data_IF_100140147930
#
_entry.id   IF_100140147930
#
_cell.length_a   1.000
_cell.length_b   1.000
_cell.length_c   1.000
_cell.angle_alpha   90.00
_cell.angle_beta   90.00
_cell.angle_gamma   90.00
#
_symmetry.space_group_name_H-M   'P 1'
#
loop_
_entity.id
_entity.type
_entity.pdbx_description
1 polymer ?
#
# COMPACT_ATOMS: atom_id res chain seq x y z
N UNK A 1 -6.95 -39.68 43.37
CA UNK A 1 -7.44 -39.97 41.62
C UNK A 1 -7.30 -39.06 41.58
N UNK A 2 -6.33 -38.08 41.06
CA UNK A 2 -6.20 -36.57 40.65
C UNK A 2 -5.25 -36.79 39.21
N UNK A 3 -6.40 -36.43 37.96
CA UNK A 3 -5.35 -36.06 37.14
C UNK A 3 -6.12 -34.42 36.90
N UNK A 4 -5.03 -33.32 37.57
CA UNK A 4 -4.71 -32.25 37.15
C UNK A 4 -3.53 -32.57 35.78
N UNK A 5 -4.11 -31.81 34.69
CA UNK A 5 -2.95 -32.41 34.02
C UNK A 5 -3.08 -31.65 32.48
N UNK A 6 -2.70 -30.49 31.96
CA UNK A 6 -2.64 -30.12 30.61
C UNK A 6 -3.78 -29.70 29.67
N UNK A 7 -4.18 -28.27 30.69
CA UNK A 7 -4.59 -26.92 30.06
C UNK A 7 -3.32 -26.32 29.45
N UNK A 8 -2.80 -26.69 28.29
CA UNK A 8 -1.60 -25.78 27.74
C UNK A 8 -2.44 -24.11 28.22
N UNK A 9 -1.40 -23.43 28.79
CA UNK A 9 -1.20 -22.13 28.74
C UNK A 9 -0.46 -21.45 27.47
N UNK A 10 -1.63 -20.72 26.50
CA UNK A 10 -1.06 -19.97 25.51
C UNK A 10 -1.82 -18.85 26.14
N UNK A 11 -1.25 -17.93 26.71
CA UNK A 11 -1.15 -16.57 27.31
C UNK A 11 0.17 -15.88 26.90
N UNK A 12 0.38 -14.96 26.18
CA UNK A 12 1.52 -14.21 25.92
C UNK A 12 1.95 -13.99 25.06
N UNK A 13 1.93 -14.77 23.63
CA UNK A 13 2.40 -14.46 22.40
C UNK A 13 1.82 -14.48 20.97
N UNK A 14 0.44 -14.31 21.28
CA UNK A 14 -0.64 -14.84 20.24
C UNK A 14 -0.85 -14.21 19.16
N UNK A 15 -0.16 -12.75 19.10
CA UNK A 15 0.16 -11.92 18.51
C UNK A 15 1.31 -11.90 17.18
N UNK A 16 2.45 -12.40 18.09
CA UNK A 16 3.40 -12.44 17.93
C UNK A 16 4.04 -13.02 16.36
N UNK A 17 3.83 -14.05 16.53
CA UNK A 17 3.76 -15.22 15.03
C UNK A 17 3.09 -14.58 13.97
N UNK A 18 1.72 -14.30 13.87
CA UNK A 18 0.59 -13.78 13.31
C UNK A 18 1.59 -12.51 12.41
N UNK A 19 1.74 -11.52 13.24
CA UNK A 19 2.95 -10.32 13.09
C UNK A 19 4.02 -10.52 12.32
N UNK A 20 4.61 -11.50 12.71
CA UNK A 20 6.04 -12.14 12.11
C UNK A 20 6.35 -12.54 10.31
N UNK A 21 5.07 -13.53 10.52
CA UNK A 21 5.01 -14.04 9.15
C UNK A 21 4.51 -13.21 8.28
N UNK A 22 3.85 -12.31 8.85
CA UNK A 22 2.54 -11.15 7.84
C UNK A 22 3.98 -9.88 7.69
N UNK A 23 4.73 -9.71 8.14
CA UNK A 23 5.86 -8.86 8.05
C UNK A 23 7.37 -9.29 7.11
N UNK A 24 7.29 -10.85 7.35
CA UNK A 24 8.17 -11.83 6.53
C UNK A 24 7.79 -11.41 5.06
N UNK A 25 6.25 -11.78 4.88
CA UNK A 25 5.40 -11.69 3.55
C UNK A 25 5.42 -10.19 3.33
N UNK A 26 5.64 -9.34 3.70
CA UNK A 26 5.33 -7.90 3.12
C UNK A 26 6.86 -7.44 2.52
N UNK A 27 7.91 -7.99 3.71
CA UNK A 27 9.37 -7.81 3.32
C UNK A 27 9.07 -7.99 1.90
N UNK A 28 9.33 -9.78 1.88
CA UNK A 28 9.40 -10.30 0.55
C UNK A 28 9.01 -10.20 -0.58
N UNK A 29 7.58 -9.88 -0.74
CA UNK A 29 6.62 -9.45 -1.41
C UNK A 29 6.97 -7.97 -2.13
N UNK A 30 7.69 -7.30 -1.70
CA UNK A 30 8.35 -5.90 -1.87
C UNK A 30 9.48 -5.97 -1.93
N UNK A 31 10.64 -6.91 -2.08
CA UNK A 31 11.78 -7.00 -2.07
C UNK A 31 12.00 -7.79 -3.82
N UNK A 32 11.95 -6.22 -4.38
CA UNK A 32 11.91 -7.17 -6.29
C UNK A 32 12.80 -6.25 -7.10
N UNK A 33 13.97 -6.43 -6.66
CA UNK A 33 15.47 -5.96 -7.32
C UNK A 33 15.31 -5.26 -8.79
N UNK A 34 14.41 -6.39 -9.79
CA UNK A 34 14.13 -5.74 -10.79
C UNK A 34 13.27 -4.43 -10.66
N UNK A 35 12.39 -3.99 -9.95
CA UNK A 35 11.37 -3.36 -10.45
C UNK A 35 12.12 -1.80 -10.80
N UNK A 36 13.13 -1.28 -10.30
CA UNK A 36 13.85 -0.13 -10.28
C UNK A 36 14.08 -0.41 -12.57
N UNK A 37 14.30 -1.07 -12.72
CA UNK A 37 14.57 -1.26 -14.24
C UNK A 37 13.93 -2.38 -14.70
N UNK A 38 12.27 -2.08 -14.77
CA UNK A 38 10.96 -3.10 -15.40
C UNK A 38 11.38 -2.25 -16.71
N UNK A 39 11.49 -0.42 -16.97
CA UNK A 39 10.75 -0.48 -18.18
C UNK A 39 12.49 -0.37 -19.12
N UNK A 40 13.64 -0.41 -18.47
CA UNK A 40 14.75 -0.97 -19.34
C UNK A 40 14.83 -2.43 -19.78
N UNK A 41 14.24 -3.63 -18.79
CA UNK A 41 14.04 -4.78 -19.54
C UNK A 41 12.96 -4.77 -20.42
N UNK A 42 11.65 -4.76 -20.29
CA UNK A 42 10.51 -4.60 -21.45
C UNK A 42 11.17 -3.32 -22.90
N UNK A 43 12.23 -2.43 -23.17
CA UNK A 43 12.68 -1.93 -23.90
C UNK A 43 13.92 -2.83 -24.17
N UNK A 44 14.86 -3.48 -23.56
CA UNK A 44 15.83 -4.07 -23.31
C UNK A 44 15.62 -5.39 -25.02
N UNK A 45 17.05 -5.98 -25.36
CA UNK A 45 16.71 -7.15 -25.99
C UNK A 45 16.14 -7.98 -25.35
N UNK A 46 15.63 -8.48 -24.25
CA UNK A 46 15.49 -9.76 -23.81
C UNK A 46 14.08 -9.83 -24.16
N UNK A 47 13.16 -8.41 -24.28
CA UNK A 47 11.61 -8.12 -24.72
C UNK A 47 11.45 -7.39 -26.03
N UNK A 48 12.25 -6.83 -26.25
CA UNK A 48 12.41 -5.97 -27.50
C UNK A 48 11.10 -5.59 -28.21
N UNK A 49 10.73 -4.65 -26.76
CA UNK A 49 9.23 -3.99 -27.04
C UNK A 49 9.38 -2.60 -27.35
N UNK A 50 8.46 -2.17 -28.52
CA UNK A 50 8.40 -0.45 -28.56
C UNK A 50 8.17 0.63 -27.14
N UNK A 51 9.03 1.32 -27.57
CA UNK A 51 8.09 2.37 -26.50
C UNK A 51 6.49 2.67 -26.58
N UNK A 52 6.17 2.90 -27.32
CA UNK A 52 5.03 3.04 -27.94
C UNK A 52 3.48 1.65 -27.39
N UNK A 53 4.38 0.58 -27.46
CA UNK A 53 3.52 -0.77 -26.56
C UNK A 53 3.75 -1.03 -25.51
N UNK A 54 4.62 -0.25 -24.91
CA UNK A 54 5.13 -0.13 -23.59
C UNK A 54 4.25 0.99 -22.60
N UNK A 55 4.40 1.66 -23.03
CA UNK A 55 3.20 2.70 -22.43
C UNK A 55 1.97 3.57 -22.77
N UNK A 56 1.73 3.16 -23.66
CA UNK A 56 -0.16 3.22 -24.69
C UNK A 56 -1.10 1.58 -24.81
N UNK A 57 0.50 0.43 -24.84
CA UNK A 57 -0.68 -0.99 -24.87
C UNK A 57 -0.78 -1.45 -23.64
N UNK A 58 0.99 -1.59 -23.14
CA UNK A 58 1.16 -2.61 -21.76
C UNK A 58 0.10 -1.78 -20.35
N UNK A 59 1.17 -1.00 -20.09
CA UNK A 59 1.47 0.12 -18.87
C UNK A 59 -0.40 0.21 -18.86
N UNK A 60 -1.10 1.01 -19.17
CA UNK A 60 -2.52 0.56 -19.45
C UNK A 60 -3.56 -0.41 -18.78
N UNK A 61 -3.51 -1.17 -18.63
CA UNK A 61 -3.68 -2.38 -18.68
C UNK A 61 -4.05 -2.91 -16.94
N UNK A 62 -2.92 -2.46 -16.32
CA UNK A 62 -2.29 -2.88 -14.81
C UNK A 62 -3.51 -1.71 -14.52
N UNK A 63 -3.40 -0.54 -15.04
CA UNK A 63 -4.20 0.98 -14.39
C UNK A 63 -6.06 0.29 -14.26
N UNK A 64 -6.24 -0.28 -15.54
CA UNK A 64 -7.67 -0.47 -15.79
C UNK A 64 -8.29 -1.69 -14.99
N UNK A 65 -7.00 -2.97 -15.08
CA UNK A 65 -7.56 -3.86 -14.22
C UNK A 65 -7.66 -3.74 -12.96
N UNK A 66 -6.36 -3.00 -12.55
CA UNK A 66 -6.62 -2.65 -11.00
C UNK A 66 -7.45 -2.19 -10.42
N UNK A 67 -8.51 -1.16 -11.13
CA UNK A 67 -9.60 -0.65 -10.77
C UNK A 67 -11.09 -1.11 -11.52
N UNK A 68 -11.15 -1.98 -12.06
CA UNK A 68 -11.95 -3.21 -12.18
C UNK A 68 -12.09 -3.75 -10.86
N UNK A 69 -10.63 -4.64 -10.65
CA UNK A 69 -10.67 -5.82 -9.59
C UNK A 69 -10.67 -5.19 -8.04
N UNK A 70 -10.45 -3.66 -8.06
CA UNK A 70 -10.45 -3.51 -6.72
C UNK A 70 -11.84 -3.72 -5.95
N UNK A 71 -13.39 -3.74 -6.46
CA UNK A 71 -14.35 -4.01 -6.14
C UNK A 71 -14.63 -5.18 -5.88
N UNK A 72 -14.47 -5.91 -6.46
CA UNK A 72 -14.74 -7.90 -6.28
C UNK A 72 -13.75 -8.21 -5.33
N UNK A 73 -12.36 -7.77 -5.63
CA UNK A 73 -11.46 -8.13 -4.56
C UNK A 73 -11.63 -7.37 -2.78
N UNK A 74 -12.12 -6.22 -2.81
CA UNK A 74 -12.93 -5.86 -1.82
C UNK A 74 -13.74 -6.49 -0.68
N UNK A 75 -15.08 -7.18 -2.06
CA UNK A 75 -15.58 -7.77 -1.29
C UNK A 75 -15.62 -9.27 -1.14
N UNK A 76 -14.56 -9.79 -1.69
CA UNK A 76 -13.76 -11.33 -1.62
C UNK A 76 -12.99 -11.11 -0.78
N UNK A 77 -12.46 -10.24 0.01
CA UNK A 77 -11.41 -10.09 0.98
C UNK A 77 -12.35 -10.43 2.38
N UNK A 78 -13.47 -9.29 2.45
CA UNK A 78 -13.77 -10.35 3.79
C UNK A 78 -15.04 -10.98 3.86
N UNK A 79 -15.31 -11.25 2.87
CA UNK A 79 -16.02 -12.77 2.50
C UNK A 79 -15.07 -14.21 2.89
N UNK A 80 -13.78 -14.28 2.19
CA UNK A 80 -12.85 -15.22 2.45
C UNK A 80 -11.88 -15.30 3.80
N UNK A 81 -11.68 -14.45 4.41
CA UNK A 81 -11.44 -13.83 5.67
C UNK A 81 -10.08 -13.56 5.31
N UNK A 82 -9.47 -12.70 4.38
CA UNK A 82 -8.19 -12.44 4.69
C UNK A 82 -7.08 -13.22 3.79
N UNK A 83 -7.29 -14.36 4.25
CA UNK A 83 -5.78 -15.21 4.00
C UNK A 83 -5.61 -15.94 2.49
N UNK A 84 -6.99 -16.13 2.02
CA UNK A 84 -7.16 -16.60 0.66
C UNK A 84 -7.20 -14.95 -0.19
N UNK A 85 -7.07 -14.52 -0.26
CA UNK A 85 -6.66 -13.09 -1.43
C UNK A 85 -5.06 -13.05 -0.85
N UNK A 86 -4.56 -13.06 0.50
CA UNK A 86 -2.66 -13.03 0.54
C UNK A 86 -2.47 -14.27 -0.46
N UNK A 87 -3.28 -15.14 -0.26
CA UNK A 87 -2.44 -16.05 -1.11
C UNK A 87 -2.87 -16.16 -2.78
N UNK A 88 -4.08 -15.58 -2.68
CA UNK A 88 -4.06 -15.27 -4.51
C UNK A 88 -3.15 -13.68 -4.47
N UNK A 89 -2.92 -13.16 -3.89
CA UNK A 89 -1.50 -12.29 -4.40
C UNK A 89 -0.21 -12.65 -4.87
N UNK A 90 0.11 -13.55 -3.89
CA UNK A 90 1.64 -14.28 -4.14
C UNK A 90 0.95 -15.16 -5.04
N UNK A 91 0.31 -15.90 -5.55
CA UNK A 91 0.09 -16.53 -7.12
C UNK A 91 0.32 -15.58 -7.93
N UNK A 92 -0.26 -15.04 -7.91
CA UNK A 92 -0.29 -13.44 -9.09
C UNK A 92 0.82 -12.70 -9.02
N UNK A 93 1.55 -12.25 -8.36
CA UNK A 93 3.04 -12.12 -8.23
C UNK A 93 4.06 -13.20 -8.94
N UNK A 94 3.93 -14.51 -8.28
CA UNK A 94 4.71 -15.44 -8.97
C UNK A 94 4.22 -15.83 -10.51
N UNK A 95 3.21 -15.99 -10.42
CA UNK A 95 2.61 -15.98 -12.40
C UNK A 95 3.23 -14.44 -13.47
N UNK A 96 3.25 -13.46 -12.64
CA UNK A 96 3.76 -12.28 -13.07
C UNK A 96 5.35 -12.29 -13.27
N UNK A 97 5.97 -12.89 -12.71
CA UNK A 97 7.35 -13.14 -12.60
C UNK A 97 7.68 -13.96 -13.63
N UNK A 98 7.23 -14.72 -13.80
CA UNK A 98 7.42 -16.10 -14.23
C UNK A 98 7.30 -15.70 -15.85
N UNK A 99 6.04 -14.94 -16.11
CA UNK A 99 5.32 -14.58 -16.82
C UNK A 99 6.65 -13.28 -17.53
N UNK A 100 7.15 -12.39 -16.74
CA UNK A 100 8.51 -11.83 -17.23
C UNK A 100 9.54 -12.32 -17.48
N UNK A 101 9.76 -13.40 -17.38
CA UNK A 101 11.35 -13.83 -17.85
C UNK A 101 10.52 -14.53 -19.32
N UNK A 102 9.96 -15.50 -19.18
CA UNK A 102 9.46 -16.24 -20.68
C UNK A 102 8.59 -16.12 -21.66
N UNK A 103 7.33 -14.95 -21.49
CA UNK A 103 7.04 -14.76 -22.35
C UNK A 103 6.78 -13.81 -22.97
N UNK A 104 6.75 -13.69 -24.35
CA UNK A 104 7.05 -12.67 -25.44
C UNK A 104 5.75 -12.24 -26.29
N UNK A 105 5.92 -10.65 -26.72
CA UNK A 105 5.16 -10.04 -27.62
C UNK A 105 3.95 -9.64 -26.69
N UNK A 106 3.30 -8.44 -26.91
CA UNK A 106 2.69 -7.27 -26.33
C UNK A 106 1.41 -8.09 -25.67
N UNK A 107 0.80 -9.06 -26.33
CA UNK A 107 -0.57 -9.49 -25.82
C UNK A 107 0.14 -10.43 -24.31
N UNK A 108 0.72 -10.91 -24.22
CA UNK A 108 1.47 -11.33 -23.62
C UNK A 108 2.05 -10.44 -22.36
N UNK A 109 2.41 -9.83 -22.50
CA UNK A 109 2.90 -8.68 -21.28
C UNK A 109 1.80 -8.27 -20.94
N UNK A 110 0.82 -7.91 -21.72
CA UNK A 110 -0.88 -7.07 -21.20
C UNK A 110 -1.27 -8.41 -20.26
N UNK A 111 -1.70 -9.64 -20.51
CA UNK A 111 -1.64 -10.74 -19.75
C UNK A 111 -1.15 -10.02 -18.26
N UNK A 112 0.32 -9.97 -18.52
CA UNK A 112 1.12 -10.04 -16.85
C UNK A 112 0.58 -9.27 -16.24
N UNK A 113 0.06 -7.87 -16.68
CA UNK A 113 0.01 -6.81 -16.16
C UNK A 113 -1.47 -6.71 -15.71
N UNK A 114 -2.46 -7.57 -16.07
CA UNK A 114 -3.14 -7.99 -15.70
C UNK A 114 -3.37 -8.84 -14.37
N UNK A 115 -2.55 -9.96 -14.58
CA UNK A 115 -2.38 -10.72 -13.22
C UNK A 115 -1.23 -9.77 -12.26
N UNK A 116 -0.82 -9.07 -12.48
CA UNK A 116 -0.40 -7.68 -11.81
C UNK A 116 -1.21 -6.82 -10.91
N UNK A 117 -2.26 -6.46 -11.79
CA UNK A 117 -3.78 -6.10 -11.43
C UNK A 117 -4.09 -6.29 -10.19
N UNK A 118 -4.55 -7.89 -10.08
CA UNK A 118 -5.07 -8.73 -9.48
C UNK A 118 -3.96 -8.69 -7.89
N UNK A 119 -2.70 -8.49 -8.09
CA UNK A 119 -1.73 -8.72 -7.31
C UNK A 119 -2.30 -7.28 -5.95
N UNK A 120 -1.84 -5.88 -7.21
CA UNK A 120 -2.58 -4.84 -6.65
C UNK A 120 -3.72 -4.72 -5.88
N UNK A 121 -4.51 -5.17 -6.45
CA UNK A 121 -5.83 -5.21 -5.61
C UNK A 121 -6.36 -5.94 -4.32
N UNK A 122 -5.42 -6.66 -4.66
CA UNK A 122 -5.39 -7.93 -3.21
C UNK A 122 -4.69 -7.52 -1.84
N UNK A 123 -3.99 -5.94 -2.33
CA UNK A 123 -2.71 -5.71 -1.45
C UNK A 123 -3.89 -5.02 -0.27
N UNK A 124 -4.78 -4.63 -0.60
CA UNK A 124 -5.64 -4.22 0.45
C UNK A 124 -6.34 -5.55 1.39
N UNK A 125 -6.27 -6.62 1.29
CA UNK A 125 -6.57 -7.92 2.13
C UNK A 125 -5.31 -7.64 3.50
N UNK A 126 -4.09 -7.71 2.88
CA UNK A 126 -2.44 -7.69 3.88
C UNK A 126 -2.49 -7.05 5.06
N UNK A 127 -3.02 -5.18 4.54
CA UNK A 127 -3.11 -4.55 5.61
C UNK A 127 -4.64 -5.15 6.82
N UNK A 128 -5.79 -5.29 6.02
CA UNK A 128 -6.98 -5.92 6.51
C UNK A 128 -6.79 -6.56 7.63
N UNK A 129 -6.07 -7.75 7.29
CA UNK A 129 -5.56 -8.66 7.72
C UNK A 129 -5.18 -8.42 9.34
N UNK A 130 -4.68 -7.55 9.80
CA UNK A 130 -4.04 -6.77 10.81
C UNK A 130 -5.31 -6.69 11.72
N UNK A 131 -5.98 -6.13 11.41
CA UNK A 131 -7.21 -6.13 12.35
C UNK A 131 -8.15 -6.99 12.53
N UNK A 132 -8.00 -8.26 11.54
CA UNK A 132 -8.76 -9.08 11.68
C UNK A 132 -8.00 -10.57 12.71
N UNK A 133 -6.91 -10.26 13.23
CA UNK A 133 -6.25 -11.53 14.42
C UNK A 133 -5.27 -10.30 15.65
N UNK A 134 -5.27 -8.52 15.35
CA UNK A 134 -4.89 -8.39 15.96
C UNK A 134 -5.96 -8.20 17.24
N UNK A 135 -5.48 -7.25 18.34
CA UNK A 135 -6.60 -7.17 19.21
C UNK A 135 -6.07 -5.15 19.09
N UNK A 136 -6.94 -4.26 19.37
CA UNK A 136 -7.17 -3.25 18.63
C UNK A 136 -6.23 -1.83 19.68
N UNK A 137 -6.00 -2.52 20.77
CA UNK A 137 -5.01 -1.62 21.89
C UNK A 137 -3.01 -2.00 20.87
N UNK A 138 -3.12 -2.55 20.04
CA UNK A 138 -1.99 -2.69 19.18
C UNK A 138 -1.74 -2.82 17.85
N UNK A 139 -2.91 -2.02 17.11
CA UNK A 139 -3.36 -1.35 15.96
C UNK A 139 -1.72 -1.33 15.44
N UNK A 140 -1.92 -0.03 15.90
CA UNK A 140 -0.82 1.11 15.27
C UNK A 140 0.10 -0.05 15.57
N UNK A 141 1.00 -0.53 16.61
CA UNK A 141 2.20 -1.02 16.74
C UNK A 141 2.63 -1.72 15.61
N UNK A 142 1.58 -2.91 15.50
CA UNK A 142 1.53 -3.81 14.66
C UNK A 142 1.52 -3.66 12.66
N UNK A 143 0.48 -2.36 12.38
CA UNK A 143 0.46 -1.53 11.47
C UNK A 143 1.81 -0.86 11.17
N UNK A 144 2.45 -0.32 11.74
CA UNK A 144 4.04 0.04 11.67
C UNK A 144 4.69 -0.73 11.53
N UNK A 145 4.99 -1.79 12.30
CA UNK A 145 6.37 -3.33 11.67
C UNK A 145 5.64 -3.44 10.77
N UNK A 146 4.69 -4.04 10.19
CA UNK A 146 3.94 -4.74 8.73
C UNK A 146 4.63 -3.31 7.77
N UNK A 147 4.18 -2.27 7.76
CA UNK A 147 4.78 -1.08 6.84
C UNK A 147 6.41 -0.77 6.99
N UNK A 148 6.94 -0.93 8.14
CA UNK A 148 8.60 -0.92 8.20
C UNK A 148 9.54 -2.12 7.36
N UNK A 149 8.02 -3.60 7.66
CA UNK A 149 8.83 -4.15 6.47
C UNK A 149 8.90 -4.30 4.96
N UNK A 150 7.68 -3.96 5.02
CA UNK A 150 7.69 -3.72 2.90
C UNK A 150 8.17 -2.36 2.85
N UNK A 151 8.48 -1.29 3.24
CA UNK A 151 9.69 0.02 3.18
C UNK A 151 10.96 -0.52 2.79
N UNK A 152 11.43 -1.77 4.22
CA UNK A 152 12.52 -2.17 4.07
C UNK A 152 12.74 -3.24 2.98
N UNK A 153 11.77 -3.74 2.44
CA UNK A 153 11.67 -4.75 1.60
C UNK A 153 12.06 -4.04 0.31
N UNK A 154 10.90 -3.01 0.18
CA UNK A 154 11.29 -1.95 -1.27
C UNK A 154 12.87 -1.54 -1.30
N UNK A 155 13.07 -0.93 -0.24
CA UNK A 155 14.63 0.34 -0.09
C UNK A 155 15.69 -1.49 -0.24
N UNK A 156 15.46 -2.20 0.39
CA UNK A 156 16.45 -2.91 -0.10
C UNK A 156 16.99 -4.21 -0.98
N UNK A 157 15.70 -3.84 -1.83
CA UNK A 157 15.39 -4.44 -3.03
C UNK A 157 15.48 -3.85 -4.45
N UNK A 158 15.23 -1.86 -4.00
CA UNK A 158 16.23 -0.81 -4.58
C UNK A 158 17.56 -0.65 -4.59
N UNK A 159 17.81 -0.92 -3.45
CA UNK A 159 19.84 -0.72 -3.31
C UNK A 159 20.56 -1.91 -3.93
N UNK A 160 19.77 -3.03 -3.37
CA UNK A 160 20.46 -4.47 -4.18
C UNK A 160 20.61 -5.22 -5.69
N UNK A 161 19.14 -4.35 -6.15
CA UNK A 161 19.33 -3.83 -7.88
C UNK A 161 20.11 -3.55 -8.19
N UNK A 162 20.51 -2.34 -7.57
CA UNK A 162 21.22 -0.99 -8.06
C UNK A 162 22.86 -1.54 -7.84
N UNK A 163 23.36 -2.56 -6.62
CA UNK A 163 24.68 -2.53 -6.78
C UNK A 163 25.14 -3.92 -7.55
N UNK A 164 23.73 -5.07 -7.74
CA UNK A 164 24.25 -5.75 -8.70
C UNK A 164 24.28 -5.47 -10.09
N UNK A 165 23.51 -4.03 -10.82
CA UNK A 165 23.48 -3.88 -12.20
C UNK A 165 25.11 -3.04 -12.24
N UNK A 166 25.03 -2.40 -11.16
CA UNK A 166 26.67 -1.16 -11.50
C UNK A 166 27.86 -1.98 -11.24
N UNK A 167 27.74 -2.99 -9.85
CA UNK A 167 29.01 -3.42 -9.57
C UNK A 167 29.16 -4.85 -9.98
N UNK A 168 28.47 -5.42 -9.89
CA UNK A 168 28.50 -6.97 -10.41
C UNK A 168 28.38 -7.10 -11.84
N UNK A 169 27.78 -6.20 -12.73
CA UNK A 169 27.29 -6.10 -14.67
C UNK A 169 26.54 -7.29 -14.33
N UNK A 170 25.74 -7.52 -13.36
CA UNK A 170 24.76 -8.70 -13.87
C UNK A 170 23.14 -8.01 -14.73
N UNK A 171 22.99 -9.17 -15.63
CA UNK A 171 21.85 -8.79 -16.64
C UNK A 171 20.41 -8.72 -15.66
N UNK A 172 19.53 -7.67 -16.62
CA UNK A 172 18.16 -7.69 -16.18
C UNK A 172 17.50 -8.94 -15.87
N UNK A 173 17.65 -9.97 -16.79
CA UNK A 173 17.09 -11.02 -16.60
C UNK A 173 17.34 -11.73 -15.62
N UNK A 174 19.08 -12.07 -14.63
CA UNK A 174 19.07 -12.37 -13.47
C UNK A 174 18.53 -11.47 -12.48
N UNK A 175 18.19 -10.07 -12.09
CA UNK A 175 17.03 -9.27 -11.19
C UNK A 175 15.92 -10.33 -11.33
N UNK A 176 15.24 -10.32 -12.53
CA UNK A 176 14.38 -10.68 -12.07
C UNK A 176 14.20 -12.02 -11.71
N UNK A 177 15.08 -13.15 -11.74
CA UNK A 177 15.32 -14.21 -11.38
C UNK A 177 15.00 -14.38 -9.70
N UNK A 178 16.15 -13.35 -9.04
CA UNK A 178 16.07 -13.15 -7.59
C UNK A 178 14.89 -12.54 -7.13
N UNK A 179 13.54 -11.68 -8.07
CA UNK A 179 12.58 -11.14 -7.50
C UNK A 179 11.80 -12.06 -7.59
N UNK A 180 11.58 -13.40 -8.16
CA UNK A 180 10.83 -14.09 -8.59
C UNK A 180 11.40 -14.82 -7.56
N UNK A 181 12.30 -15.25 -6.85
CA UNK A 181 12.49 -16.27 -5.65
C UNK A 181 11.99 -15.74 -4.43
N UNK A 182 12.45 -14.40 -4.14
CA UNK A 182 11.88 -13.55 -3.49
C UNK A 182 10.47 -13.63 -3.33
N UNK A 183 9.58 -13.03 -4.36
CA UNK A 183 8.09 -13.02 -4.53
C UNK A 183 7.28 -14.60 -3.84
N UNK A 184 8.22 -16.15 -4.56
CA UNK A 184 7.81 -17.22 -4.22
C UNK A 184 8.39 -17.34 -2.78
N UNK A 185 9.30 -16.68 -1.75
CA UNK A 185 9.39 -17.02 -0.04
C UNK A 185 8.38 -16.40 0.21
N UNK A 186 7.56 -15.03 -0.03
CA UNK A 186 6.40 -14.45 0.18
C UNK A 186 5.17 -15.70 -0.09
N UNK A 187 5.03 -16.04 -1.16
CA UNK A 187 4.14 -16.79 -1.31
C UNK A 187 3.94 -18.27 -0.32
N UNK A 188 5.20 -18.81 -0.24
CA UNK A 188 5.90 -19.70 0.77
C UNK A 188 5.08 -19.20 2.08
N UNK A 189 5.40 -18.26 2.84
CA UNK A 189 5.36 -17.58 3.92
C UNK A 189 3.38 -17.29 3.85
N UNK A 190 2.87 -16.74 3.28
CA UNK A 190 1.32 -16.34 3.04
C UNK A 190 0.67 -17.66 3.54
N UNK A 191 1.17 -18.74 2.77
CA UNK A 191 0.46 -20.14 3.00
C UNK A 191 0.55 -20.66 5.15
N UNK A 192 1.55 -20.16 5.53
CA UNK A 192 1.61 -20.37 7.03
C UNK A 192 0.96 -19.24 8.28
N UNK A 193 0.23 -18.44 6.95
CA UNK A 193 -0.74 -17.52 8.37
C UNK A 193 -1.82 -17.70 8.70
N UNK A 194 -2.17 -17.74 9.68
CA UNK A 194 -3.16 -17.99 10.71
C UNK A 194 -4.62 -17.83 10.15
N UNK A 195 -5.46 -18.74 9.88
CA UNK A 195 -6.91 -18.36 9.28
C UNK A 195 -7.69 -17.09 10.17
N UNK A 196 -8.00 -16.02 9.84
CA UNK A 196 -8.62 -15.21 10.75
C UNK A 196 -10.02 -15.65 11.32
N UNK A 197 -10.02 -15.70 12.84
CA UNK A 197 -11.84 -15.94 13.28
C UNK A 197 -12.74 -14.80 13.02
N UNK A 198 -12.75 -13.93 12.88
CA UNK A 198 -13.76 -12.31 12.67
C UNK A 198 -13.26 -12.22 11.60
N UNK A 199 -14.26 -11.66 10.50
CA UNK A 199 -14.36 -10.85 9.65
C UNK A 199 -15.25 -9.67 9.72
N UNK A 200 -14.69 -8.31 9.05
CA UNK A 200 -15.22 -7.10 9.59
C UNK A 200 -16.98 -7.03 9.07
N UNK A 201 -17.09 -7.56 7.65
CA UNK A 201 -18.83 -7.37 7.49
C UNK A 201 -19.79 -8.66 7.62
N UNK A 202 -19.39 -10.02 7.32
CA UNK A 202 -19.65 -11.30 7.37
C UNK A 202 -19.90 -12.35 8.18
N UNK A 203 -19.05 -11.98 9.46
CA UNK A 203 -18.89 -13.27 9.90
C UNK A 203 -18.80 -12.31 11.59
N UNK A 204 -19.45 -11.94 12.35
CA UNK A 204 -19.57 -11.74 13.73
C UNK A 204 -20.53 -12.74 14.84
N UNK A 205 -19.25 -13.39 15.44
CA UNK A 205 -19.89 -14.83 16.75
C UNK A 205 -20.07 -14.12 17.48
N UNK A 206 -21.36 -14.21 17.72
CA UNK A 206 -22.22 -14.02 19.20
C UNK A 206 -21.55 -13.97 20.49
N UNK A 207 -20.18 -13.86 21.07
CA UNK A 207 -19.77 -14.30 22.06
C UNK A 207 -19.27 -12.97 23.04
N UNK A 208 -20.34 -11.92 22.96
CA UNK A 208 -20.05 -10.91 24.27
C UNK A 208 -21.45 -11.59 25.00
N UNK A 209 -21.00 -12.17 26.58
CA UNK A 209 -21.78 -12.23 27.70
C UNK A 209 -22.45 -10.55 27.32
N UNK A 210 -23.86 -10.53 27.26
CA UNK A 210 -24.47 -9.73 27.71
C UNK A 210 -24.74 -9.36 29.13
N UNK A 211 -24.04 -8.41 29.74
CA UNK A 211 -23.96 -7.54 30.92
C UNK A 211 -22.82 -7.26 31.73
N UNK A 212 -22.39 -5.97 31.35
CA UNK A 212 -21.49 -4.73 32.37
C UNK A 212 -22.43 -4.00 31.50
N UNK A 213 -23.33 -2.96 32.54
CA UNK A 213 -23.23 -1.24 32.83
C UNK A 213 -21.56 -0.89 32.93
N UNK A 214 -20.81 -0.71 32.46
CA UNK A 214 -19.50 0.14 32.88
C UNK A 214 -20.25 1.67 32.43
N UNK A 215 -20.72 1.90 34.16
CA UNK A 215 -20.54 3.51 34.55
C UNK A 215 -19.60 4.08 34.30
N UNK A 216 -18.76 4.93 33.17
CA UNK A 216 -17.74 5.82 33.45
C UNK A 216 -18.59 7.18 33.61
N UNK A 217 -18.49 7.56 34.80
CA UNK A 217 -18.19 9.17 35.44
C UNK A 217 -16.92 9.81 34.48
N UNK A 218 -17.63 10.94 34.16
CA UNK A 218 -16.59 11.72 33.44
C UNK A 218 -14.90 12.04 34.53
N UNK A 219 -14.01 12.17 33.31
CA UNK A 219 -13.11 13.15 33.86
C UNK A 219 -11.57 12.82 33.21
N UNK A 220 -11.19 12.88 31.62
CA UNK A 220 -9.97 13.37 31.90
C UNK A 220 -9.70 13.88 30.36
N UNK A 221 -8.83 14.61 30.31
CA UNK A 221 -8.79 15.26 28.67
C UNK A 221 -7.73 14.67 27.90
N UNK A 222 -8.03 14.51 26.52
CA UNK A 222 -6.97 14.11 25.46
C UNK A 222 -5.47 14.71 25.62
N UNK A 223 -4.48 13.97 26.48
CA UNK A 223 -3.09 14.32 26.25
C UNK A 223 -2.82 13.56 25.16
N UNK A 224 -2.67 14.99 24.22
CA UNK A 224 -1.39 14.84 23.14
C UNK A 224 -0.34 14.02 23.68
N UNK A 225 0.35 13.37 22.41
CA UNK A 225 1.73 12.94 22.31
C UNK A 225 1.60 12.68 20.75
N UNK A 226 2.26 12.83 19.98
CA UNK A 226 3.39 12.43 18.93
C UNK A 226 3.75 10.86 18.50
N UNK A 227 3.05 10.67 17.06
CA UNK A 227 3.50 9.59 16.63
C UNK A 227 3.88 9.89 15.18
N UNK A 228 5.49 10.40 14.46
CA UNK A 228 5.45 10.28 13.68
C UNK A 228 6.54 9.47 12.96
N UNK A 229 5.99 8.50 11.91
CA UNK A 229 6.17 7.27 11.37
C UNK A 229 5.12 6.86 10.73
N UNK A 230 4.71 7.54 9.81
CA UNK A 230 3.82 6.74 8.60
C UNK A 230 4.80 6.79 7.25
N UNK A 231 5.54 6.21 7.21
CA UNK A 231 6.36 6.49 6.03
C UNK A 231 6.46 5.28 4.62
N UNK A 232 6.31 6.16 3.57
CA UNK A 232 6.82 5.85 2.19
C UNK A 232 6.32 4.44 1.17
N UNK A 233 5.67 4.20 1.36
CA UNK A 233 5.16 2.77 0.09
C UNK A 233 3.54 3.18 0.17
N UNK A 234 3.05 3.60 -0.81
CA UNK A 234 1.49 4.16 -2.03
C UNK A 234 0.55 4.61 -1.12
N UNK A 235 0.30 5.86 -2.04
CA UNK A 235 -0.98 6.68 -1.10
C UNK A 235 -2.39 6.07 -1.19
N UNK A 236 -2.21 4.62 -0.61
CA UNK A 236 -3.11 3.82 -0.91
C UNK A 236 -3.95 3.61 0.83
N UNK A 237 -3.17 4.07 1.44
CA UNK A 237 -3.20 3.58 3.02
C UNK A 237 -3.42 4.38 3.77
N UNK A 238 -3.73 5.74 3.64
CA UNK A 238 -4.83 6.89 4.51
C UNK A 238 -5.93 6.36 4.82
N UNK A 239 -6.71 5.36 4.40
CA UNK A 239 -7.68 4.69 4.43
C UNK A 239 -8.09 4.10 5.99
N UNK A 240 -6.85 3.90 6.53
CA UNK A 240 -6.96 2.51 7.22
C UNK A 240 -7.08 3.45 8.81
N UNK A 241 -6.49 4.78 8.51
CA UNK A 241 -6.96 5.52 10.41
C UNK A 241 -8.45 5.95 10.59
N UNK A 242 -9.73 6.02 10.31
CA UNK A 242 -10.58 6.78 10.74
C UNK A 242 -10.99 5.42 11.80
N UNK A 243 -11.13 6.31 13.06
CA UNK A 243 -11.46 5.06 14.25
C UNK A 243 -13.22 4.65 13.31
N UNK A 244 -13.09 3.75 13.78
CA UNK A 244 -13.86 2.61 13.11
C UNK A 244 -15.33 2.36 14.56
N UNK A 245 -14.62 3.84 15.65
CA UNK A 245 -15.68 3.70 17.02
C UNK A 245 -16.65 3.92 16.63
N UNK A 246 -17.41 5.10 15.60
CA UNK A 246 -18.47 5.50 15.09
C UNK A 246 -19.44 4.45 14.43
N UNK A 247 -19.14 3.76 13.69
CA UNK A 247 -19.78 2.61 12.72
C UNK A 247 -19.79 1.53 13.99
N UNK A 248 -18.99 1.31 14.96
CA UNK A 248 -19.27 -0.10 15.78
C UNK A 248 -20.82 0.48 16.19
N UNK A 249 -21.07 1.70 17.25
CA UNK A 249 -22.58 2.20 17.60
C UNK A 249 -23.24 1.59 16.52
N UNK A 250 -23.65 2.13 15.24
CA UNK A 250 -24.66 1.54 14.79
C UNK A 250 -25.24 0.52 14.26
N UNK A 251 -23.32 -0.11 14.37
CA UNK A 251 -24.06 -1.87 13.60
C UNK A 251 -24.62 -2.74 14.76
N UNK A 252 -24.72 -2.06 16.07
CA UNK A 252 -25.23 -2.71 17.14
C UNK A 252 -26.53 -3.24 17.58
N UNK A 253 -27.28 -2.14 16.45
CA UNK A 253 -28.76 -2.32 16.34
C UNK A 253 -29.55 -3.02 15.73
N UNK A 254 -28.93 -3.17 14.83
CA UNK A 254 -29.54 -4.26 13.66
C UNK A 254 -29.67 -5.62 13.77
N UNK A 255 -28.60 -6.11 14.44
CA UNK A 255 -28.31 -7.69 14.64
C UNK A 255 -29.46 -8.65 15.18
N UNK A 256 -30.78 -8.64 14.29
CA UNK A 256 -31.67 -9.73 14.61
C UNK A 256 -31.92 -10.38 13.33
N UNK A 257 -30.91 -10.79 12.36
CA UNK A 257 -30.87 -12.28 11.30
C UNK A 257 -30.08 -12.67 10.93
N UNK A 258 -30.42 -14.21 11.09
CA UNK A 258 -29.29 -15.21 11.03
C UNK A 258 -29.27 -15.51 9.35
N UNK A 259 -27.83 -15.47 8.69
CA UNK A 259 -27.97 -15.84 7.32
C UNK A 259 -27.73 -14.27 6.68
N UNK A 260 -26.43 -13.27 6.58
CA UNK A 260 -26.28 -12.39 5.86
C UNK A 260 -25.65 -12.35 4.84
N UNK A 261 -26.72 -12.68 3.82
CA UNK A 261 -26.54 -12.37 1.73
C UNK A 261 -25.55 -11.38 1.32
N UNK A 262 -25.11 -11.73 0.51
CA UNK A 262 -24.28 -10.85 -0.23
C UNK A 262 -25.13 -9.66 -0.99
N UNK A 263 -26.49 -9.89 -0.83
CA UNK A 263 -27.49 -8.50 -1.12
C UNK A 263 -27.81 -7.83 -0.11
N UNK A 264 -27.49 -8.42 1.30
CA UNK A 264 -27.95 -7.48 2.12
C UNK A 264 -26.88 -6.90 2.81
N UNK A 265 -25.62 -7.09 2.10
CA UNK A 265 -23.63 -6.65 2.47
C UNK A 265 -24.01 -5.48 1.71
N UNK A 266 -24.23 -5.51 0.74
CA UNK A 266 -24.65 -4.38 -0.49
C UNK A 266 -25.37 -3.41 -0.82
N UNK A 267 -26.80 -3.64 0.26
CA UNK A 267 -27.31 -2.77 0.35
C UNK A 267 -27.21 -1.65 1.50
N UNK A 268 -26.31 -2.55 2.77
CA UNK A 268 -25.65 -1.64 3.69
C UNK A 268 -24.43 -0.75 3.48
N UNK A 269 -23.81 -1.32 2.64
CA UNK A 269 -22.59 -1.03 2.12
C UNK A 269 -22.66 0.48 0.91
N UNK A 270 -23.97 0.28 0.33
CA UNK A 270 -24.70 1.29 -0.36
C UNK A 270 -25.10 2.65 0.29
N UNK A 271 -25.87 2.11 1.08
CA UNK A 271 -26.80 3.18 2.12
C UNK A 271 -25.49 4.01 3.27
N UNK A 272 -24.26 2.77 3.48
CA UNK A 272 -23.20 3.93 3.79
C UNK A 272 -22.50 4.69 3.09
N UNK A 273 -22.46 4.13 2.38
CA UNK A 273 -21.61 5.16 1.05
C UNK A 273 -22.76 6.21 0.64
N UNK A 274 -24.09 6.07 0.14
CA UNK A 274 -24.44 7.83 -0.02
C UNK A 274 -24.75 8.75 1.34
N UNK A 275 -24.98 7.58 2.67
CA UNK A 275 -24.50 8.91 3.81
C UNK A 275 -23.28 9.45 3.21
N UNK A 276 -22.08 8.74 4.14
CA UNK A 276 -20.95 9.28 4.07
C UNK A 276 -20.67 10.69 2.71
N UNK A 277 -21.29 10.63 1.16
CA UNK A 277 -21.45 10.86 0.33
C UNK A 277 -22.10 11.81 0.47
N UNK A 278 -22.72 12.00 1.42
CA UNK A 278 -23.85 13.32 1.71
C UNK A 278 -23.17 14.40 2.19
N UNK A 279 -22.27 14.32 3.01
CA UNK A 279 -21.13 15.63 3.38
C UNK A 279 -20.45 15.82 2.19
N UNK A 280 -20.27 17.50 1.96
CA UNK A 280 -19.62 17.99 0.94
C UNK A 280 -18.21 18.30 1.32
N UNK A 281 -17.69 17.94 2.47
CA UNK A 281 -16.45 18.29 2.99
C UNK A 281 -15.60 16.73 2.61
N UNK A 282 -16.38 15.70 1.95
CA UNK A 282 -16.15 13.78 2.54
C UNK A 282 -16.05 14.01 1.02
N UNK A 283 -16.43 14.91 -0.04
CA UNK A 283 -16.70 14.99 -1.44
C UNK A 283 -15.34 15.66 -1.83
N UNK A 284 -15.36 17.06 -1.07
CA UNK A 284 -14.36 17.85 -1.74
C UNK A 284 -13.02 17.00 -1.29
N UNK A 285 -12.73 16.01 0.12
CA UNK A 285 -11.66 15.58 0.51
C UNK A 285 -11.35 14.15 -0.99
N UNK A 286 -12.63 13.40 -1.03
CA UNK A 286 -12.31 12.30 -1.74
C UNK A 286 -11.70 12.21 -3.58
N UNK A 287 -12.33 14.01 -3.77
CA UNK A 287 -11.70 14.63 -5.14
C UNK A 287 -10.38 14.67 -4.84
N UNK A 288 -10.11 15.68 -4.25
CA UNK A 288 -8.11 16.07 -3.85
C UNK A 288 -7.93 14.66 -3.74
N UNK A 289 -7.82 13.67 -2.87
CA UNK A 289 -7.43 11.79 -3.12
C UNK A 289 -7.47 11.72 -4.48
N UNK A 290 -8.29 11.74 -5.06
CA UNK A 290 -8.23 11.21 -6.40
C UNK A 290 -7.00 11.70 -7.63
N UNK A 291 -7.30 13.12 -7.44
CA UNK A 291 -6.59 13.70 -7.93
C UNK A 291 -5.27 13.55 -7.70
N UNK A 292 -4.69 14.06 -6.39
CA UNK A 292 -3.68 13.75 -5.47
C UNK A 292 -2.64 12.40 -6.26
N UNK A 293 -3.47 11.28 -6.08
CA UNK A 293 -3.00 9.95 -6.10
C UNK A 293 -2.88 9.61 -7.56
N UNK A 294 -3.91 9.97 -7.85
CA UNK A 294 -3.73 9.75 -10.10
C UNK A 294 -2.57 10.45 -10.47
N UNK A 295 -2.00 11.98 -9.61
CA UNK A 295 -0.90 12.58 -10.45
C UNK A 295 0.00 12.12 -9.95
N UNK A 296 0.27 11.49 -9.20
CA UNK A 296 1.49 10.54 -7.96
C UNK A 296 1.93 9.51 -9.33
N UNK A 297 0.93 8.32 -9.20
CA UNK A 297 1.16 7.15 -9.89
C UNK A 297 1.36 7.68 -11.43
N UNK A 298 1.05 8.41 -11.90
CA UNK A 298 1.17 8.85 -13.37
C UNK A 298 2.96 9.22 -12.90
N UNK A 299 3.47 10.06 -12.21
CA UNK A 299 4.81 10.76 -12.45
C UNK A 299 5.52 8.80 -12.14
N UNK A 300 4.98 8.46 -10.90
CA UNK A 300 5.79 7.32 -10.59
C UNK A 300 6.25 6.25 -11.81
N UNK A 301 4.66 5.24 -12.25
CA UNK A 301 4.70 5.08 -13.82
C UNK A 301 6.09 5.33 -14.58
N UNK A 302 5.50 6.61 -15.21
CA UNK A 302 6.33 6.93 -16.27
C UNK A 302 7.59 7.96 -16.08
N UNK A 303 8.01 7.69 -14.87
CA UNK A 303 9.44 8.28 -14.63
C UNK A 303 10.49 8.00 -15.44
N UNK A 304 10.35 5.95 -15.13
CA UNK A 304 11.38 5.86 -15.53
C UNK A 304 11.67 5.10 -17.24
N UNK A 305 10.72 5.38 -17.78
CA UNK A 305 10.05 6.01 -19.06
C UNK A 305 10.83 7.24 -19.79
N UNK A 306 10.78 8.46 -19.01
CA UNK A 306 11.33 10.08 -19.33
C UNK A 306 12.81 9.32 -19.07
N UNK A 307 13.74 8.74 -18.32
CA UNK A 307 14.39 8.57 -18.01
C UNK A 307 15.32 7.88 -18.88
N UNK A 308 14.49 6.42 -19.70
CA UNK A 308 14.78 5.84 -20.44
C UNK A 308 15.61 7.11 -21.81
N UNK A 309 14.41 7.41 -22.26
CA UNK A 309 14.58 8.53 -23.31
C UNK A 309 15.69 9.38 -23.21
N UNK A 310 15.87 9.97 -22.16
CA UNK A 310 17.00 11.16 -21.75
C UNK A 310 18.48 9.87 -21.87
N UNK A 311 18.45 9.47 -21.12
CA UNK A 311 19.57 8.54 -21.13
C UNK A 311 19.36 7.12 -21.45
N UNK A 312 19.60 6.62 -22.32
CA UNK A 312 19.38 4.93 -22.58
C UNK A 312 19.85 3.80 -22.10
N UNK A 313 19.32 3.15 -21.21
CA UNK A 313 20.18 2.02 -20.34
C UNK A 313 21.55 1.38 -21.60
N UNK A 314 20.98 1.14 -22.65
CA UNK A 314 21.88 0.44 -23.51
C UNK A 314 23.61 0.93 -23.47
N UNK A 315 23.31 2.21 -23.31
CA UNK A 315 24.75 3.01 -23.42
C UNK A 315 24.82 3.87 -22.08
N UNK A 316 23.95 3.95 -21.20
CA UNK A 316 24.20 4.63 -19.96
C UNK A 316 24.40 4.21 -18.78
N UNK A 317 25.13 4.24 -17.58
CA UNK A 317 24.44 3.40 -16.58
C UNK A 317 23.42 3.78 -15.60
N UNK A 318 22.51 2.81 -15.62
CA UNK A 318 21.51 4.15 -15.20
C UNK A 318 21.29 3.54 -13.46
N UNK A 319 20.62 4.52 -12.65
CA UNK A 319 21.04 4.79 -11.14
C UNK A 319 19.62 5.03 -10.53
N UNK A 320 18.72 3.77 -11.41
CA UNK A 320 17.33 3.93 -11.18
C UNK A 320 16.89 3.66 -9.27
N UNK A 321 17.74 2.21 -9.29
CA UNK A 321 17.59 1.71 -7.95
C UNK A 321 18.10 2.70 -6.98
N UNK A 322 19.01 3.02 -6.84
CA UNK A 322 19.52 4.79 -6.12
C UNK A 322 18.46 5.73 -5.79
N UNK A 323 18.02 5.59 -6.92
CA UNK A 323 17.26 7.17 -7.06
C UNK A 323 15.87 6.60 -6.54
N UNK A 324 15.39 5.80 -6.34
CA UNK A 324 14.37 4.76 -5.91
C UNK A 324 14.82 4.88 -4.14
N UNK A 325 15.77 4.53 -4.24
CA UNK A 325 16.20 3.98 -2.43
C UNK A 325 16.03 5.60 -1.63
N UNK A 326 17.30 6.49 -2.16
CA UNK A 326 17.17 7.75 -1.55
C UNK A 326 15.76 8.19 -2.09
N UNK A 327 15.06 8.46 -2.81
CA UNK A 327 13.80 8.75 -2.46
C UNK A 327 12.34 8.57 -1.24
N UNK A 328 13.07 7.34 -1.38
CA UNK A 328 11.84 6.60 0.02
C UNK A 328 12.57 6.62 1.40
N UNK A 329 13.67 7.00 1.35
CA UNK A 329 14.39 7.66 2.78
C UNK A 329 14.33 8.50 2.85
N UNK A 330 14.48 9.27 2.03
CA UNK A 330 14.09 11.24 2.59
C UNK A 330 12.57 11.53 2.44
N UNK A 331 12.17 10.60 1.82
CA UNK A 331 10.12 10.63 1.99
C UNK A 331 9.70 10.12 3.61
N UNK A 332 10.91 8.79 3.61
CA UNK A 332 10.81 8.68 5.27
C UNK A 332 11.06 10.04 6.04
N UNK A 333 12.22 10.11 6.28
CA UNK A 333 12.63 11.41 7.37
C UNK A 333 11.97 12.56 6.73
N UNK A 334 11.48 13.11 5.98
CA UNK A 334 10.14 14.24 5.50
C UNK A 334 9.11 13.93 6.70
N UNK A 335 8.43 12.79 6.61
CA UNK A 335 7.28 12.07 6.98
C UNK A 335 7.69 12.22 8.95
N UNK A 336 8.74 11.79 9.34
CA UNK A 336 9.26 11.98 10.80
C UNK A 336 9.31 13.62 11.01
N UNK A 337 9.96 14.50 10.20
CA UNK A 337 10.24 15.68 10.94
C UNK A 337 8.54 15.93 10.91
N UNK A 338 8.01 15.81 9.87
CA UNK A 338 6.29 16.78 10.36
C UNK A 338 5.58 15.98 11.39
N UNK A 339 5.81 14.91 11.44
CA UNK A 339 5.58 13.79 13.19
C UNK A 339 5.79 15.35 14.20
N UNK A 340 6.95 15.94 14.67
CA UNK A 340 7.23 16.98 15.26
C UNK A 340 7.02 18.27 15.08
N UNK A 341 5.85 18.60 14.24
CA UNK A 341 5.47 19.82 13.87
C UNK A 341 4.92 20.41 14.54
N UNK A 342 4.44 21.58 15.27
CA UNK A 342 3.46 21.88 16.14
C UNK A 342 2.90 22.89 15.45
N UNK A 343 2.27 22.04 13.84
CA UNK A 343 2.03 23.22 13.11
C UNK A 343 0.16 23.43 13.29
N UNK A 344 -0.85 24.63 13.63
CA UNK A 344 -2.39 24.48 13.42
C UNK A 344 -2.82 24.11 11.96
N UNK A 345 -3.00 22.92 11.71
CA UNK A 345 -3.33 22.49 10.72
C UNK A 345 -4.53 23.07 10.02
N UNK A 346 -5.36 23.38 10.99
CA UNK A 346 -6.79 24.31 10.71
C UNK A 346 -6.27 25.95 9.91
N UNK A 347 -5.06 26.30 10.02
CA UNK A 347 -5.29 27.59 9.63
C UNK A 347 -4.55 27.72 8.89
N UNK A 348 -3.19 26.78 8.64
CA UNK A 348 -1.89 26.64 7.29
C UNK A 348 -1.78 25.39 6.54
N UNK A 349 -3.16 24.81 7.15
CA UNK A 349 -3.42 23.35 5.98
C UNK A 349 -3.66 23.65 4.39
N UNK A 350 -4.62 24.47 4.28
CA UNK A 350 -4.84 24.83 2.68
C UNK A 350 -3.29 25.41 1.79
N UNK A 351 -2.88 26.38 2.97
CA UNK A 351 -2.07 27.06 2.23
C UNK A 351 -0.45 26.20 1.73
N UNK A 352 -0.30 25.34 2.99
CA UNK A 352 0.52 24.54 2.68
C UNK A 352 0.37 23.15 1.60
N UNK A 353 -0.79 23.09 1.49
CA UNK A 353 -0.81 22.10 0.34
C UNK A 353 -0.97 22.93 -0.99
N UNK A 354 -1.53 23.74 -1.13
CA UNK A 354 -1.07 24.80 -2.37
C UNK A 354 0.18 25.05 -2.77
N UNK A 355 0.96 25.22 -1.54
CA UNK A 355 2.34 25.29 -1.84
C UNK A 355 3.08 24.40 -2.34
N UNK A 356 3.05 23.47 -1.49
CA UNK A 356 3.66 21.71 -1.62
C UNK A 356 3.24 21.64 -3.34
N UNK A 357 1.77 21.92 -3.53
CA UNK A 357 1.33 21.64 -5.14
C UNK A 357 2.07 22.07 -6.00
N UNK A 358 1.76 23.06 -5.77
CA UNK A 358 3.00 24.43 -6.84
C UNK A 358 4.52 23.59 -7.05
N UNK A 359 5.13 23.35 -5.89
CA UNK A 359 6.51 22.89 -5.28
C UNK A 359 6.71 21.36 -6.70
N UNK A 360 5.53 20.76 -6.06
CA UNK A 360 5.63 19.21 -7.27
C UNK A 360 5.70 19.30 -8.56
N UNK A 361 4.32 20.59 -9.00
CA UNK A 361 4.60 20.61 -10.58
C UNK A 361 5.54 21.33 -11.31
N UNK A 362 6.13 22.54 -10.14
CA UNK A 362 7.50 22.50 -10.53
C UNK A 362 8.50 21.47 -10.84
N UNK A 363 8.98 20.84 -10.20
CA UNK A 363 9.68 19.69 -9.63
C UNK A 363 9.29 18.43 -11.31
N UNK A 364 8.20 18.35 -11.65
CA UNK A 364 7.37 17.59 -12.34
C UNK A 364 7.70 18.49 -14.04
N UNK A 365 7.36 19.54 -13.80
CA UNK A 365 7.74 20.44 -15.13
C UNK A 365 9.62 20.28 -15.64
N UNK A 366 10.60 20.51 -14.45
CA UNK A 366 11.89 20.24 -14.57
C UNK A 366 12.21 19.23 -15.22
N UNK A 367 11.68 18.07 -14.81
CA UNK A 367 12.14 16.87 -15.28
C UNK A 367 11.48 16.69 -16.67
N UNK A 368 10.44 17.19 -17.59
CA UNK A 368 10.47 17.42 -18.90
C UNK A 368 11.24 17.84 -19.41
N UNK A 369 11.45 19.10 -19.68
CA UNK A 369 12.14 20.13 -20.05
C UNK A 369 13.75 20.00 -19.96
N UNK A 370 14.81 19.54 -18.83
CA UNK A 370 16.13 19.84 -18.81
C UNK A 370 16.44 18.83 -19.93
N UNK A 371 16.54 17.74 -19.94
CA UNK A 371 17.08 16.58 -21.02
C UNK A 371 18.61 15.97 -20.40
N UNK A 372 18.60 16.60 -19.01
CA UNK A 372 19.62 15.80 -18.05
C UNK A 372 19.17 15.30 -16.90
N UNK A 373 20.05 13.75 -17.49
CA UNK A 373 18.76 13.06 -16.03
C UNK A 373 19.53 13.01 -14.84
N UNK A 374 20.83 13.88 -14.67
CA UNK A 374 21.02 14.07 -13.23
C UNK A 374 19.69 15.04 -12.17
N UNK A 375 19.51 16.18 -13.28
CA UNK A 375 17.99 17.09 -13.14
C UNK A 375 17.05 16.48 -12.71
N UNK A 376 17.14 15.70 -13.61
CA UNK A 376 15.74 14.79 -13.87
C UNK A 376 15.32 13.48 -12.39
N UNK A 377 16.39 13.05 -12.11
CA UNK A 377 16.65 11.91 -11.26
C UNK A 377 16.85 12.97 -9.31
N UNK A 378 17.56 14.32 -9.57
CA UNK A 378 17.22 15.02 -8.07
C UNK A 378 16.23 15.75 -7.85
N UNK A 379 14.97 16.13 -9.38
CA UNK A 379 13.73 16.95 -9.31
C UNK A 379 12.85 15.78 -9.04
N UNK A 380 13.05 14.30 -8.99
CA UNK A 380 12.09 13.22 -9.06
C UNK A 380 12.32 13.03 -6.99
N UNK A 381 13.66 12.58 -6.81
CA UNK A 381 13.90 12.45 -5.31
C UNK A 381 13.14 13.99 -4.42
N UNK A 382 13.37 15.11 -5.05
CA UNK A 382 12.20 15.90 -4.50
C UNK A 382 10.97 15.73 -4.53
N UNK A 383 10.45 15.68 -5.47
CA UNK A 383 9.07 15.33 -5.76
C UNK A 383 8.27 14.42 -5.12
N UNK A 384 9.17 13.54 -5.01
CA UNK A 384 8.65 12.38 -3.80
C UNK A 384 8.51 12.34 -2.27
N UNK A 385 10.10 13.38 -1.81
CA UNK A 385 9.98 14.23 -0.62
C UNK A 385 8.68 14.94 -1.10
N UNK A 386 8.56 15.61 -1.30
CA UNK A 386 7.48 16.84 -1.04
C UNK A 386 5.79 16.21 -0.97
N UNK A 387 6.03 15.34 -1.90
CA UNK A 387 4.75 14.71 -2.20
C UNK A 387 4.37 13.69 -0.60
N UNK A 388 5.26 13.30 0.03
CA UNK A 388 5.30 12.54 1.39
C UNK A 388 4.89 13.67 2.20
N UNK A 389 5.46 14.90 2.44
CA UNK A 389 5.09 15.98 3.13
C UNK A 389 3.34 16.27 3.00
N UNK A 390 2.94 16.55 1.58
CA UNK A 390 1.96 17.09 1.14
C UNK A 390 1.24 16.21 1.71
N UNK A 391 1.44 14.87 1.48
CA UNK A 391 -0.12 13.54 2.10
C UNK A 391 -0.17 13.51 3.65
N UNK A 392 0.88 13.30 4.30
CA UNK A 392 1.10 13.33 5.89
C UNK A 392 0.40 14.89 6.25
N UNK A 393 0.76 15.98 5.51
CA UNK A 393 -0.23 17.56 5.88
C UNK A 393 -1.80 16.93 5.82
N UNK A 394 -2.06 16.53 5.08
CA UNK A 394 -3.42 16.14 4.35
C UNK A 394 -3.95 15.45 5.12
N UNK A 395 -3.58 14.01 5.76
CA UNK A 395 -4.03 13.23 6.35
C UNK A 395 -4.44 14.04 7.59
N UNK A 396 -3.40 14.16 8.10
CA UNK A 396 -3.25 15.06 9.52
C UNK A 396 -4.72 16.27 9.51
N UNK A 397 -4.76 16.60 8.51
CA UNK A 397 -6.07 17.95 8.57
C UNK A 397 -7.55 17.27 8.14
N UNK A 398 -7.11 16.47 7.66
CA UNK A 398 -8.84 15.56 7.05
C UNK A 398 -9.12 14.93 8.23
N UNK A 399 -8.20 14.06 9.28
CA UNK A 399 -8.67 13.43 10.88
C UNK A 399 -9.70 15.02 11.64
N UNK A 400 -8.90 15.96 11.58
CA UNK A 400 -9.39 16.95 12.33
C UNK A 400 -10.57 17.56 11.87
N UNK A 401 -10.94 17.78 10.32
CA UNK A 401 -11.87 18.19 9.59
C UNK A 401 -13.11 17.25 10.00
N UNK A 402 -12.52 15.96 10.04
CA UNK A 402 -14.42 14.79 10.47
C UNK A 402 -14.20 14.96 11.75
N UNK A 403 -13.62 15.17 12.39
CA UNK A 403 -13.32 15.05 14.12
C UNK A 403 -14.70 16.46 14.64
N UNK A 404 -14.85 17.55 13.31
CA UNK A 404 -15.78 18.57 13.72
C UNK A 404 -16.90 18.43 13.27
N UNK A 405 -17.41 17.42 12.41
CA UNK A 405 -18.55 16.99 11.68
C UNK A 405 -19.26 15.88 12.68
#
# INVERSE_FOLDING_TARGET
MDTEGSVTRRSGAGWILPTGLLGTYGFFANLRPSEPFLTAYLLGPDKNLTERQVFNEIYPVWTYSYLVLLFPVFLATDYLRYKPVIVLQGMSLIATWIMLLYAQGTLAVQFLEFLYGISTASEVAYYSYIYSVVEPNLYQKVTSYCRMATLTGFTVGSVFGQILVSVANWSLFSLNVISLICVSIAFATSCFLPMPRKSLFFHKNSDYPSNKKLNISDTSQPKGINNGLLCATQAEEVEAHIPLNSAQLDIKNYLTDNSIGLKSVLKTLWKHFLHCYSSRTLICWSAWWAFSTCGYYQVINYSQGLWEKIAPSSHFHVYNGSVEAVSTLLGAIAVFAVGYMKISWSTWGELLLALFSVIIAIAVYVMDITGNIWICYMSYVFFRSMYMILITIATSWFMVDILLL
#
